data_IF_360594718423
#
_entry.id   IF_360594718423
#
_cell.length_a   1.000
_cell.length_b   1.000
_cell.length_c   1.000
_cell.angle_alpha   90.00
_cell.angle_beta   90.00
_cell.angle_gamma   90.00
#
_symmetry.space_group_name_H-M   'P 1'
#
loop_
_entity.id
_entity.type
_entity.pdbx_description
1 polymer ?
#
# COMPACT_ATOMS: atom_id res chain seq x y z
N UNK A 1 -4.64 20.26 -17.35
CA UNK A 1 -4.75 18.46 -16.11
C UNK A 1 -4.28 17.45 -16.54
N UNK A 2 -3.75 16.96 -15.52
CA UNK A 2 -3.23 15.65 -16.02
C UNK A 2 -4.23 14.96 -15.36
N UNK A 3 -4.61 13.94 -16.56
CA UNK A 3 -6.19 13.38 -16.20
C UNK A 3 -5.27 12.03 -15.73
N UNK A 4 -4.76 11.68 -14.43
CA UNK A 4 -4.17 10.46 -14.53
C UNK A 4 -5.15 9.99 -13.36
N UNK A 5 -4.99 8.69 -12.97
CA UNK A 5 -6.23 8.15 -11.70
C UNK A 5 -5.47 8.48 -10.59
N UNK A 6 -6.21 8.63 -9.62
CA UNK A 6 -5.25 9.20 -8.22
C UNK A 6 -5.42 7.93 -6.95
N UNK A 7 -4.48 7.35 -6.58
CA UNK A 7 -5.08 7.03 -5.60
C UNK A 7 -5.53 7.53 -3.83
N UNK A 8 -5.92 7.76 -3.19
CA UNK A 8 -5.38 8.44 -1.70
C UNK A 8 -5.90 7.31 -0.63
N UNK A 9 -4.47 7.13 -0.20
CA UNK A 9 -4.63 6.04 1.15
C UNK A 9 -4.01 7.63 2.93
N UNK A 10 -5.57 7.97 3.76
CA UNK A 10 -5.29 8.45 4.73
C UNK A 10 -4.92 7.99 5.64
N UNK A 11 -3.42 8.33 6.56
CA UNK A 11 -2.33 8.11 7.19
C UNK A 11 -3.06 7.96 8.89
N UNK A 12 -2.78 7.25 9.66
CA UNK A 12 -2.91 7.67 10.83
C UNK A 12 -1.59 6.59 11.59
N UNK A 13 -1.71 6.92 13.21
CA UNK A 13 -0.60 5.81 13.98
C UNK A 13 -1.27 4.50 14.42
N UNK A 14 -2.39 4.19 13.82
CA UNK A 14 -3.10 2.90 14.28
C UNK A 14 -2.91 2.17 13.05
N UNK A 15 -2.62 2.66 11.87
CA UNK A 15 -1.88 2.00 10.83
C UNK A 15 -1.16 0.94 10.71
N UNK A 16 -1.92 0.16 10.24
CA UNK A 16 -0.82 -1.22 10.29
C UNK A 16 -0.11 -1.38 8.55
N UNK A 17 1.11 -2.50 8.54
CA UNK A 17 1.43 -3.27 7.70
C UNK A 17 0.72 -3.84 6.39
N UNK A 18 -0.30 -4.45 6.74
CA UNK A 18 -1.63 -5.08 6.37
C UNK A 18 -2.56 -4.06 5.58
N UNK A 19 -2.60 -2.96 6.29
CA UNK A 19 -3.27 -1.73 5.14
C UNK A 19 -2.68 -1.05 4.03
N UNK A 20 -1.30 -1.23 4.43
CA UNK A 20 -0.88 -1.04 3.34
C UNK A 20 -0.29 -1.79 2.07
N UNK A 21 -0.08 -3.05 2.36
CA UNK A 21 0.33 -4.23 1.22
C UNK A 21 -0.74 -4.83 0.95
N UNK A 22 -1.59 -5.30 2.11
CA UNK A 22 -2.33 -6.44 2.17
C UNK A 22 -2.48 -7.33 2.89
N UNK A 23 -3.39 -8.59 3.07
CA UNK A 23 -3.31 -9.34 3.96
C UNK A 23 -3.75 -10.84 3.36
N UNK A 24 -3.31 -11.81 3.58
CA UNK A 24 -4.31 -13.01 3.65
C UNK A 24 -5.57 -13.68 4.23
N UNK A 25 -6.53 -13.84 3.78
CA UNK A 25 -7.83 -13.59 4.07
C UNK A 25 -8.35 -15.27 3.91
N UNK A 26 -9.56 -15.90 4.64
CA UNK A 26 -9.55 -17.43 4.61
C UNK A 26 -11.40 -16.61 3.34
N UNK A 27 -11.57 -17.30 2.43
CA UNK A 27 -12.96 -16.85 1.83
C UNK A 27 -13.05 -18.65 1.33
N UNK A 28 -14.64 -18.73 1.75
CA UNK A 28 -14.91 -20.14 1.34
C UNK A 28 -14.05 -21.71 1.89
N UNK A 29 -13.70 -21.20 2.42
CA UNK A 29 -12.49 -22.34 3.20
C UNK A 29 -10.85 -22.44 2.03
N UNK A 30 -10.93 -21.00 1.43
CA UNK A 30 -9.35 -20.94 0.71
C UNK A 30 -9.19 -20.39 1.34
N UNK A 31 -7.36 -20.07 1.50
CA UNK A 31 -6.59 -19.06 1.68
C UNK A 31 -6.92 -18.07 0.50
N UNK A 32 -6.68 -16.85 0.61
CA UNK A 32 -6.58 -16.14 -0.61
C UNK A 32 -5.56 -14.80 -0.08
N UNK A 33 -4.46 -14.42 -1.02
CA UNK A 33 -3.88 -12.77 -0.31
C UNK A 33 -4.38 -11.90 -1.52
N UNK A 34 -5.17 -10.80 -0.53
CA UNK A 34 -5.78 -9.76 -0.91
C UNK A 34 -4.93 -8.36 -1.03
N UNK A 35 -4.35 -7.64 -1.92
CA UNK A 35 -3.84 -6.81 -1.99
C UNK A 35 -4.65 -5.21 -1.36
N UNK A 36 -3.86 -4.70 -0.84
CA UNK A 36 -4.39 -3.19 -0.70
C UNK A 36 -4.89 -2.36 -1.85
N UNK A 37 -5.74 -1.06 -1.55
CA UNK A 37 -6.07 -0.39 -2.51
C UNK A 37 -4.59 0.31 -2.73
N UNK A 38 -3.88 0.46 -2.19
CA UNK A 38 -1.99 1.48 -2.30
C UNK A 38 -1.37 0.15 -3.23
N UNK A 39 -1.85 -0.67 -2.84
CA UNK A 39 -0.77 -1.63 -4.20
C UNK A 39 -1.64 -1.97 -5.48
N UNK A 40 -2.61 -2.11 -5.33
CA UNK A 40 -3.45 -2.10 -6.56
C UNK A 40 -2.95 -0.69 -7.60
N UNK A 41 -3.03 0.47 -6.84
CA UNK A 41 -3.07 1.43 -7.01
C UNK A 41 -1.87 1.78 -7.91
N UNK A 42 -0.32 1.12 -7.33
CA UNK A 42 0.78 1.61 -7.49
C UNK A 42 0.89 0.40 -8.71
N UNK A 43 0.45 -0.88 -8.97
CA UNK A 43 0.65 -1.52 -9.87
C UNK A 43 -0.28 -1.03 -11.32
N UNK A 44 -0.99 -0.40 -10.99
CA UNK A 44 -2.39 0.11 -12.10
C UNK A 44 -1.66 1.74 -12.52
N UNK A 45 -0.38 2.12 -12.00
CA UNK A 45 0.36 3.48 -12.77
C UNK A 45 -0.19 4.68 -12.27
N UNK A 46 -0.87 4.52 -10.97
CA UNK A 46 -2.08 5.68 -10.48
C UNK A 46 -1.08 6.38 -9.86
N UNK A 47 -1.29 8.18 -9.61
CA UNK A 47 -0.73 8.78 -8.89
C UNK A 47 -1.09 8.19 -6.76
N UNK A 48 0.02 7.96 -6.41
CA UNK A 48 -0.60 7.68 -4.90
C UNK A 48 -0.34 9.14 -3.94
N UNK A 49 -1.44 9.17 -3.24
CA UNK A 49 -1.33 10.62 -2.35
C UNK A 49 -1.80 9.86 -1.34
N UNK A 50 -0.23 10.13 -0.40
CA UNK A 50 -0.17 9.60 1.40
C UNK A 50 -0.88 10.87 1.53
N UNK A 51 -2.31 10.81 2.23
CA UNK A 51 -2.58 12.38 3.35
C UNK A 51 -2.15 11.99 4.69
N UNK A 52 -1.69 12.93 5.37
CA UNK A 52 -1.13 13.17 6.76
C UNK A 52 -0.55 11.96 7.01
N UNK A 53 0.51 12.13 6.06
CA UNK A 53 1.71 10.92 6.56
C UNK A 53 2.51 11.12 7.58
N UNK A 54 2.85 12.67 8.23
CA UNK A 54 3.27 12.52 9.42
C UNK A 54 2.94 11.85 10.37
N UNK A 55 2.02 11.14 10.41
CA UNK A 55 1.10 10.80 11.59
C UNK A 55 1.71 9.36 11.67
N UNK A 56 2.39 8.79 10.31
CA UNK A 56 2.58 7.11 10.28
C UNK A 56 3.14 6.57 11.78
N UNK A 57 3.03 5.49 12.17
CA UNK A 57 4.26 4.64 13.03
C UNK A 57 5.52 4.79 12.05
N UNK A 58 6.77 4.98 12.67
CA UNK A 58 8.18 4.73 12.24
C UNK A 58 8.12 3.35 11.89
N UNK A 59 8.04 2.15 12.13
CA UNK A 59 7.71 0.85 11.92
C UNK A 59 7.03 0.46 10.51
N UNK A 60 6.03 0.91 10.39
CA UNK A 60 5.69 1.27 8.79
C UNK A 60 6.07 2.01 8.13
N UNK A 61 6.48 3.35 8.24
CA UNK A 61 7.14 4.08 7.29
C UNK A 61 8.41 3.02 6.73
N UNK A 62 8.93 2.98 7.90
CA UNK A 62 10.22 1.87 7.21
C UNK A 62 10.14 1.16 6.23
N UNK A 63 8.67 0.49 5.98
CA UNK A 63 8.94 -0.14 5.07
C UNK A 63 8.02 0.66 3.62
N UNK A 64 7.65 1.57 3.49
CA UNK A 64 7.40 2.47 2.37
C UNK A 64 8.92 2.58 1.26
N UNK A 65 9.86 2.64 2.53
CA UNK A 65 11.01 2.28 1.68
C UNK A 65 11.20 1.63 0.18
N UNK A 66 11.11 0.45 0.41
CA UNK A 66 11.53 -0.18 -0.84
C UNK A 66 10.48 -0.15 -1.58
N UNK A 67 8.90 0.22 -2.00
CA UNK A 67 8.75 0.82 -3.17
C UNK A 67 8.83 2.51 -3.87
N UNK A 68 9.78 3.08 -2.64
CA UNK A 68 10.38 4.39 -2.92
C UNK A 68 11.57 4.41 -4.13
N UNK A 69 12.30 3.30 -3.32
CA UNK A 69 13.65 3.19 -3.71
C UNK A 69 13.17 2.12 -5.46
N UNK A 70 12.39 2.19 -5.55
CA UNK A 70 12.09 1.11 -7.05
C UNK A 70 12.91 -0.28 -7.05
N UNK A 71 13.28 -0.42 -5.93
CA UNK A 71 13.52 -1.86 -5.70
C UNK A 71 11.83 -2.45 -5.51
N UNK A 72 11.96 -3.14 -7.29
CA UNK A 72 10.57 -4.52 -7.32
C UNK A 72 11.15 -5.07 -6.27
N UNK A 73 9.96 -5.98 -5.45
CA UNK A 73 10.16 -6.67 -4.83
C UNK A 73 10.21 -7.85 -6.05
N UNK A 74 11.08 -8.27 -6.60
CA UNK A 74 11.52 -9.65 -7.10
C UNK A 74 10.60 -10.84 -7.23
N UNK A 75 9.71 -11.41 -7.46
CA UNK A 75 9.17 -12.37 -7.09
C UNK A 75 9.71 -13.68 -7.33
N UNK A 76 10.00 -14.23 -5.61
CA UNK A 76 10.95 -15.17 -4.79
C UNK A 76 9.38 -16.37 -4.89
#
# INVERSE_FOLDING_TARGET
MLNWPITIKQINNELSIDDLEGMRTLENGNTRYVYSDLVQGYRDGHIILLDEIDKINPDTAAKLHMPLERKTVGNR
#
